data_IF_763668005336
#
_entry.id   IF_763668005336
#
_cell.length_a   1.000
_cell.length_b   1.000
_cell.length_c   1.000
_cell.angle_alpha   90.00
_cell.angle_beta   90.00
_cell.angle_gamma   90.00
#
_symmetry.space_group_name_H-M   'P 1'
#
loop_
_entity.id
_entity.type
_entity.pdbx_description
1 polymer ?
#
# COMPACT_ATOMS: atom_id res chain seq x y z
N UNK A 1 -4.15 7.84 21.99
CA UNK A 1 -4.71 6.99 22.02
C UNK A 1 -3.85 5.94 22.80
N UNK A 2 -4.11 4.56 23.13
CA UNK A 2 -2.84 4.06 23.67
C UNK A 2 -2.41 2.92 22.53
N UNK A 3 -1.68 2.65 22.26
CA UNK A 3 -1.07 1.94 21.08
C UNK A 3 -0.80 0.41 21.34
N UNK A 4 -1.56 -0.28 21.10
CA UNK A 4 -0.62 -1.88 21.39
C UNK A 4 -0.01 -2.97 20.13
N UNK A 5 0.94 -3.24 20.33
CA UNK A 5 1.82 -3.87 19.72
C UNK A 5 1.88 -5.30 19.60
N UNK A 6 1.58 -6.19 18.97
CA UNK A 6 1.70 -7.69 18.88
C UNK A 6 2.75 -8.39 18.20
N UNK A 7 3.81 -8.23 18.90
CA UNK A 7 5.47 -9.00 18.10
C UNK A 7 4.56 -10.00 17.67
N UNK A 8 5.37 -11.02 16.98
CA UNK A 8 5.48 -12.63 16.94
C UNK A 8 6.13 -12.99 17.82
N UNK A 9 4.99 -14.37 18.25
CA UNK A 9 5.37 -15.50 18.96
C UNK A 9 6.30 -15.84 18.56
N UNK A 10 6.49 -16.83 19.65
CA UNK A 10 7.85 -17.92 19.12
C UNK A 10 7.86 -18.94 17.96
N UNK A 11 6.31 -19.33 18.11
CA UNK A 11 6.04 -20.55 16.91
C UNK A 11 5.36 -19.95 15.37
N UNK A 12 5.33 -18.56 15.22
CA UNK A 12 5.05 -17.48 13.97
C UNK A 12 6.34 -17.54 13.39
N UNK A 13 6.45 -17.25 12.28
CA UNK A 13 6.82 -16.78 10.92
C UNK A 13 7.81 -15.65 11.32
N UNK A 14 8.69 -15.64 11.34
CA UNK A 14 9.91 -14.44 11.56
C UNK A 14 10.57 -14.03 10.16
N UNK A 15 11.35 -12.68 10.63
CA UNK A 15 12.19 -12.20 9.16
C UNK A 15 13.63 -12.53 9.32
N UNK A 16 14.19 -13.27 8.38
CA UNK A 16 15.74 -13.28 8.86
C UNK A 16 16.46 -12.21 9.55
N UNK A 17 18.05 -12.44 10.20
CA UNK A 17 18.08 -11.53 10.88
C UNK A 17 17.56 -10.75 11.66
N UNK A 18 16.93 -11.41 12.54
CA UNK A 18 16.10 -10.96 13.83
C UNK A 18 15.55 -9.08 13.37
N UNK A 19 14.97 -8.72 12.26
CA UNK A 19 14.31 -7.63 12.15
C UNK A 19 13.33 -7.96 12.85
N UNK A 20 13.28 -6.64 13.84
CA UNK A 20 11.57 -6.97 14.72
C UNK A 20 10.88 -5.84 14.48
N UNK A 21 9.47 -6.46 13.85
CA UNK A 21 8.51 -5.52 13.63
C UNK A 21 7.19 -6.22 14.45
N UNK A 22 5.89 -6.04 14.76
CA UNK A 22 4.99 -6.15 15.33
C UNK A 22 4.02 -6.60 14.23
N UNK A 23 3.43 -8.26 13.93
CA UNK A 23 2.43 -8.59 13.58
C UNK A 23 1.06 -8.06 13.33
N UNK A 24 0.58 -7.31 14.35
CA UNK A 24 -0.20 -6.19 14.19
C UNK A 24 -0.15 -5.20 15.18
N UNK A 25 -0.89 -3.96 14.69
CA UNK A 25 -0.55 -2.80 15.47
C UNK A 25 -2.13 -2.45 15.65
N UNK A 26 -2.62 -2.35 17.08
CA UNK A 26 -3.96 -2.02 16.87
C UNK A 26 -3.96 -0.87 17.92
N UNK A 27 -4.76 0.37 17.80
CA UNK A 27 -4.83 1.55 18.19
C UNK A 27 -6.73 1.80 17.65
N UNK A 28 -7.39 2.22 18.83
CA UNK A 28 -8.27 2.47 19.02
C UNK A 28 -9.49 1.41 18.34
N UNK A 29 -10.26 1.92 17.43
CA UNK A 29 -11.01 0.49 17.04
C UNK A 29 -10.40 -0.35 15.29
N UNK A 30 -8.53 0.75 15.29
CA UNK A 30 -8.57 -0.11 14.01
C UNK A 30 -7.75 -1.02 14.19
N UNK A 31 -7.05 -2.01 13.58
CA UNK A 31 -6.25 -3.46 13.17
C UNK A 31 -5.02 -3.25 12.37
N UNK A 32 -4.13 -2.29 12.18
CA UNK A 32 -2.97 -2.87 11.07
C UNK A 32 -2.56 -3.78 11.66
N UNK A 33 -2.33 -4.66 10.17
CA UNK A 33 -1.87 -6.01 9.83
C UNK A 33 -0.46 -5.92 9.24
N UNK A 34 0.91 -5.84 9.66
CA UNK A 34 2.14 -6.55 8.44
C UNK A 34 1.70 -7.01 7.42
N UNK A 35 2.63 -7.04 6.31
CA UNK A 35 2.65 -8.18 5.48
C UNK A 35 2.85 -9.06 5.54
N UNK A 36 1.80 -10.20 5.88
CA UNK A 36 1.97 -11.06 6.33
C UNK A 36 2.96 -12.18 5.36
N UNK A 37 4.28 -13.13 5.38
CA UNK A 37 4.80 -13.94 4.96
C UNK A 37 4.44 -15.40 4.59
N UNK A 38 5.14 -15.83 4.11
CA UNK A 38 5.26 -17.43 3.47
C UNK A 38 6.76 -18.16 4.11
N UNK A 39 7.12 -17.73 5.53
CA UNK A 39 8.28 -18.05 5.96
C UNK A 39 7.82 -19.09 7.27
N UNK A 40 8.94 -19.83 7.81
CA UNK A 40 9.13 -20.07 8.89
C UNK A 40 9.17 -19.69 10.34
N UNK A 41 9.43 -20.04 11.05
CA UNK A 41 10.19 -19.06 12.70
C UNK A 41 11.81 -18.92 12.74
N UNK A 42 12.22 -19.78 11.54
CA UNK A 42 13.73 -19.18 11.47
C UNK A 42 13.78 -18.09 10.12
N UNK A 43 12.38 -17.75 9.51
CA UNK A 43 13.09 -17.27 8.06
C UNK A 43 13.11 -17.81 7.49
N UNK A 44 12.56 -19.11 6.86
CA UNK A 44 13.04 -20.40 5.54
C UNK A 44 11.86 -20.12 4.82
N UNK A 45 11.61 -19.31 3.29
CA UNK A 45 10.63 -19.47 2.55
C UNK A 45 9.97 -20.71 2.57
N UNK A 46 8.74 -20.92 2.75
CA UNK A 46 7.86 -22.10 2.74
C UNK A 46 7.33 -22.19 1.43
N UNK A 47 6.91 -23.49 0.58
CA UNK A 47 6.18 -23.75 -0.72
C UNK A 47 7.12 -23.09 -1.66
N UNK A 48 8.27 -22.67 -2.19
CA UNK A 48 8.77 -22.25 -2.77
C UNK A 48 8.48 -22.55 -4.01
N UNK A 49 7.99 -21.47 -5.51
CA UNK A 49 7.26 -21.96 -6.62
C UNK A 49 5.49 -22.13 -6.50
N UNK A 50 4.78 -22.53 -4.88
CA UNK A 50 3.78 -22.48 -4.97
C UNK A 50 2.37 -21.75 -4.75
N UNK A 51 2.36 -21.07 -5.72
CA UNK A 51 1.44 -19.67 -5.13
C UNK A 51 0.08 -20.22 -4.54
N UNK A 52 -0.35 -21.02 -4.49
CA UNK A 52 -2.12 -21.28 -3.72
C UNK A 52 -1.59 -22.03 -2.20
N UNK A 53 -0.17 -22.51 -2.00
CA UNK A 53 0.24 -23.10 -0.96
C UNK A 53 0.79 -21.87 -0.14
N UNK A 54 1.25 -21.06 -1.01
CA UNK A 54 1.89 -19.82 0.19
C UNK A 54 0.91 -18.95 0.37
N UNK A 55 -0.22 -18.83 -0.56
CA UNK A 55 -0.88 -17.93 -0.63
C UNK A 55 -1.55 -18.52 0.97
N UNK A 56 -2.35 -20.03 1.01
CA UNK A 56 -2.79 -20.13 2.07
C UNK A 56 -2.24 -19.82 3.61
N UNK A 57 -0.85 -20.30 3.70
CA UNK A 57 -0.17 -20.04 4.54
C UNK A 57 0.19 -18.46 4.99
N UNK A 58 0.02 -17.53 3.89
CA UNK A 58 -0.11 -15.80 4.44
C UNK A 58 -1.52 -15.91 5.01
N UNK A 59 -2.70 -16.46 4.88
CA UNK A 59 -4.07 -16.23 5.20
C UNK A 59 -4.17 -16.86 6.24
N UNK A 60 -3.85 -18.09 6.95
CA UNK A 60 -3.57 -18.56 8.32
C UNK A 60 -2.60 -17.72 9.34
N UNK A 61 -1.62 -17.40 8.55
CA UNK A 61 -0.75 -16.81 9.50
C UNK A 61 -1.66 -15.09 9.98
N UNK A 62 -2.65 -14.35 8.66
CA UNK A 62 -3.08 -13.42 9.45
C UNK A 62 -4.35 -14.20 10.18
N UNK A 63 -4.80 -14.55 10.02
CA UNK A 63 -6.08 -15.41 10.69
C UNK A 63 -5.72 -15.07 12.01
N UNK A 64 -4.10 -16.14 12.36
CA UNK A 64 -3.38 -16.08 14.02
C UNK A 64 -3.24 -15.09 14.32
N UNK A 65 -3.09 -14.12 13.56
CA UNK A 65 -2.46 -12.84 14.24
C UNK A 65 -3.79 -12.00 14.19
N UNK A 66 -5.23 -12.22 14.02
CA UNK A 66 -6.46 -11.56 14.42
C UNK A 66 -6.95 -12.25 15.56
N UNK A 67 -6.25 -13.35 15.89
CA UNK A 67 -7.28 -14.59 16.58
C UNK A 67 -6.57 -13.96 18.36
N UNK A 68 -5.77 -13.59 18.24
CA UNK A 68 -4.37 -13.01 19.76
C UNK A 68 -5.46 -11.80 19.93
N UNK A 69 -6.12 -11.50 19.56
CA UNK A 69 -7.13 -9.83 19.39
C UNK A 69 -8.38 -10.14 19.55
N UNK A 70 -8.63 -11.58 19.73
CA UNK A 70 -10.41 -11.78 19.73
C UNK A 70 -11.04 -11.68 18.35
N UNK A 71 -10.22 -11.73 17.28
CA UNK A 71 -10.94 -10.82 15.59
C UNK A 71 -10.40 -12.43 14.89
N UNK A 72 -11.57 -12.22 14.17
CA UNK A 72 -10.92 -13.14 12.30
C UNK A 72 -11.38 -12.14 11.19
N UNK A 73 -10.60 -13.16 10.00
CA UNK A 73 -10.83 -12.57 8.96
C UNK A 73 -12.23 -11.49 8.36
N UNK A 74 -13.13 -12.04 9.00
CA UNK A 74 -14.46 -11.20 8.63
C UNK A 74 -14.37 -10.04 9.38
N UNK A 75 -13.23 -9.01 10.27
CA UNK A 75 -13.32 -8.25 11.09
C UNK A 75 -12.48 -7.52 9.48
N UNK A 76 -11.88 -8.09 8.29
CA UNK A 76 -11.26 -7.19 7.77
C UNK A 76 -11.92 -5.86 6.48
N UNK A 77 -11.65 -5.20 6.70
CA UNK A 77 -12.19 -3.79 5.46
C UNK A 77 -11.15 -3.66 4.22
N UNK A 78 -9.78 -4.12 4.53
CA UNK A 78 -8.98 -3.58 3.60
C UNK A 78 -7.94 -4.63 3.13
N UNK A 79 -7.38 -5.02 2.15
CA UNK A 79 -6.20 -5.86 1.81
C UNK A 79 -5.22 -5.31 0.87
N UNK A 80 -4.11 -5.40 1.32
CA UNK A 80 -2.94 -5.23 -0.51
C UNK A 80 -2.78 -6.75 -0.60
N UNK A 81 -2.09 -6.87 -1.43
CA UNK A 81 -1.66 -8.17 -2.26
C UNK A 81 -0.85 -7.71 -2.87
N UNK A 82 0.40 -8.36 -2.62
CA UNK A 82 1.70 -7.97 -3.81
C UNK A 82 1.68 -9.59 -4.00
N UNK A 83 1.87 -9.89 -5.11
CA UNK A 83 2.41 -11.16 -5.49
C UNK A 83 3.30 -11.13 -6.98
N UNK A 84 4.09 -12.21 -6.77
CA UNK A 84 5.13 -12.70 -8.03
C UNK A 84 5.01 -13.27 -9.23
N UNK A 85 4.95 -12.55 -10.03
CA UNK A 85 4.85 -13.82 -11.47
C UNK A 85 5.79 -13.32 -12.43
N UNK A 86 6.52 -14.19 -13.02
CA UNK A 86 7.99 -14.11 -13.89
C UNK A 86 7.41 -14.58 -15.37
N UNK A 87 6.03 -15.44 -15.31
CA UNK A 87 5.47 -16.00 -16.85
C UNK A 87 4.59 -14.64 -17.62
N UNK A 88 4.53 -14.89 -19.12
CA UNK A 88 4.44 -14.00 -20.14
C UNK A 88 2.84 -13.60 -19.67
N UNK A 89 3.01 -11.98 -20.15
CA UNK A 89 2.01 -11.42 -19.23
C UNK A 89 0.42 -12.13 -19.95
N UNK A 90 0.04 -12.73 -21.05
CA UNK A 90 -0.92 -13.05 -21.61
C UNK A 90 -1.59 -14.41 -20.13
N UNK A 91 -0.59 -14.79 -19.80
CA UNK A 91 -0.85 -15.97 -18.54
C UNK A 91 -0.94 -15.23 -17.30
N UNK A 92 -0.86 -14.14 -17.13
CA UNK A 92 -0.46 -13.14 -15.80
C UNK A 92 -2.71 -13.16 -15.21
N UNK A 93 -3.69 -13.19 -15.42
CA UNK A 93 -4.96 -13.47 -15.33
C UNK A 93 -5.34 -14.85 -14.45
N UNK A 94 -4.55 -15.92 -15.37
CA UNK A 94 -4.63 -17.11 -15.40
C UNK A 94 -4.32 -17.79 -13.78
N UNK A 95 -3.06 -17.17 -13.69
CA UNK A 95 -2.30 -17.17 -12.11
C UNK A 95 -2.90 -16.47 -10.97
N UNK A 96 -2.93 -15.07 -11.50
CA UNK A 96 -4.25 -14.55 -10.33
C UNK A 96 -5.63 -15.33 -10.28
N UNK A 97 -5.52 -15.40 -10.83
CA UNK A 97 -7.18 -16.35 -10.75
C UNK A 97 -7.25 -17.56 -9.53
N UNK A 98 -5.97 -18.06 -10.17
CA UNK A 98 -5.80 -19.65 -9.30
C UNK A 98 -4.97 -18.68 -7.89
N UNK A 99 -4.55 -18.08 -7.62
CA UNK A 99 -4.34 -17.57 -6.51
C UNK A 99 -5.54 -16.93 -5.72
N UNK A 100 -6.69 -16.09 -6.54
CA UNK A 100 -7.40 -15.80 -6.05
C UNK A 100 -8.77 -17.21 -5.62
N UNK A 101 -9.02 -17.55 -6.40
CA UNK A 101 -9.71 -19.13 -5.74
C UNK A 101 -8.91 -19.59 -4.24
N UNK A 102 -7.96 -19.76 -3.67
CA UNK A 102 -7.26 -19.90 -2.64
C UNK A 102 -8.28 -18.53 -1.64
N UNK A 103 -8.00 -17.19 -2.26
CA UNK A 103 -8.94 -16.01 -1.33
C UNK A 103 -10.06 -16.83 -1.21
N UNK A 104 -11.32 -17.57 -1.71
CA UNK A 104 -12.29 -17.98 -1.79
C UNK A 104 -12.84 -18.71 -0.78
N UNK A 105 -11.70 -19.69 -0.25
CA UNK A 105 -11.73 -20.36 0.96
C UNK A 105 -11.85 -20.14 2.12
N UNK A 106 -11.35 -18.41 2.38
CA UNK A 106 -11.38 -17.82 3.78
C UNK A 106 -12.26 -16.87 3.68
N UNK A 107 -12.93 -15.99 2.68
CA UNK A 107 -13.80 -14.99 2.76
C UNK A 107 -14.99 -15.25 2.16
N UNK A 108 -16.64 -15.03 2.79
CA UNK A 108 -17.36 -14.96 2.46
C UNK A 108 -17.86 -13.90 1.95
N UNK A 109 -18.84 -13.41 1.23
CA UNK A 109 -19.57 -12.59 0.59
C UNK A 109 -19.83 -11.88 1.87
N UNK A 110 -19.84 -10.43 2.44
CA UNK A 110 -18.81 -9.30 1.47
C UNK A 110 -17.79 -9.74 1.87
N UNK A 111 -16.76 -9.91 1.15
CA UNK A 111 -15.52 -9.64 1.80
C UNK A 111 -14.40 -8.01 1.40
N UNK A 112 -13.46 -7.96 2.04
CA UNK A 112 -12.80 -6.42 2.13
C UNK A 112 -12.23 -5.73 0.64
N UNK A 113 -12.25 -4.58 0.43
CA UNK A 113 -11.92 -3.87 -0.44
C UNK A 113 -10.35 -4.28 -0.27
N UNK A 114 -10.04 -4.77 -1.63
CA UNK A 114 -8.75 -5.03 -2.14
C UNK A 114 -7.88 -4.12 -3.23
N UNK A 115 -6.74 -4.18 -3.28
CA UNK A 115 -5.56 -3.86 -4.09
C UNK A 115 -4.84 -4.89 -4.25
N UNK A 116 -4.83 -5.41 -5.50
CA UNK A 116 -3.47 -6.89 -6.02
C UNK A 116 -2.93 -6.35 -7.54
N UNK A 117 -1.25 -6.31 -6.77
CA UNK A 117 -0.54 -5.70 -7.85
C UNK A 117 0.66 -6.75 -8.13
N UNK A 118 1.44 -7.52 -9.30
CA UNK A 118 2.05 -8.25 -9.52
C UNK A 118 3.30 -6.90 -9.02
N UNK A 119 4.23 -7.46 -8.19
CA UNK A 119 5.73 -6.94 -7.15
C UNK A 119 6.74 -7.54 -8.36
N UNK A 120 8.15 -6.94 -8.31
CA UNK A 120 8.88 -7.49 -8.69
C UNK A 120 9.76 -8.47 -8.28
N UNK A 121 9.45 -8.37 -6.77
CA UNK A 121 9.99 -9.65 -5.52
C UNK A 121 9.31 -9.49 -4.01
N UNK A 122 9.65 -9.93 -3.72
CA UNK A 122 9.92 -9.86 -1.89
C UNK A 122 10.85 -9.84 -1.12
N UNK A 123 11.55 -9.93 -0.06
CA UNK A 123 12.32 -9.46 0.53
C UNK A 123 13.13 -10.68 0.27
N UNK A 124 12.62 -12.28 0.31
CA UNK A 124 13.42 -13.40 -0.23
C UNK A 124 12.93 -13.68 -1.07
N UNK A 125 14.48 -14.74 -1.88
CA UNK A 125 13.96 -15.57 -3.01
C UNK A 125 12.93 -16.53 -2.30
N UNK A 126 12.21 -16.37 -3.71
CA UNK A 126 11.15 -17.83 -3.80
C UNK A 126 9.64 -17.51 -2.75
N UNK A 127 9.81 -16.37 -2.32
CA UNK A 127 8.94 -15.49 -2.08
C UNK A 127 7.81 -14.95 -3.35
N UNK A 128 6.28 -15.88 -3.39
CA UNK A 128 5.18 -15.56 -4.05
C UNK A 128 4.68 -14.66 -3.80
N UNK A 129 4.26 -14.44 -2.79
CA UNK A 129 3.10 -13.50 -2.57
C UNK A 129 3.13 -13.04 -0.93
N UNK A 130 2.62 -11.48 -0.31
CA UNK A 130 2.26 -11.39 0.84
C UNK A 130 1.15 -10.48 1.10
N UNK A 131 0.65 -10.43 1.99
CA UNK A 131 -0.16 -9.61 2.23
C UNK A 131 -0.72 -8.66 3.47
N UNK A 132 -0.92 -7.55 3.35
CA UNK A 132 -1.41 -6.66 4.35
C UNK A 132 -2.72 -6.41 4.91
N UNK A 133 -2.76 -5.87 5.61
CA UNK A 133 -4.46 -5.74 6.27
C UNK A 133 -5.10 -4.58 6.83
N UNK A 134 -5.80 -4.26 6.91
CA UNK A 134 -6.60 -3.24 8.11
C UNK A 134 -7.44 -4.09 8.47
N UNK A 135 -8.39 -4.18 9.75
CA UNK A 135 -9.17 -4.94 10.14
C UNK A 135 -9.61 -3.79 11.53
N UNK A 136 -10.82 -4.01 12.10
CA UNK A 136 -11.58 -3.48 12.47
C UNK A 136 -12.12 -4.52 14.14
N UNK A 137 -12.01 -3.99 15.50
CA UNK A 137 -12.52 -4.08 16.28
C UNK A 137 -13.43 -3.60 16.75
N UNK A 138 -14.02 -3.92 18.45
CA UNK A 138 -15.35 -3.15 19.02
C UNK A 138 -16.44 -2.98 18.12
N UNK A 139 -17.20 -2.21 18.61
CA UNK A 139 -18.35 -1.61 17.95
C UNK A 139 -18.54 -1.15 16.40
N UNK A 140 -17.06 -0.31 16.05
CA UNK A 140 -16.82 -0.72 14.41
C UNK A 140 -17.05 -1.66 13.70
N UNK A 141 -16.76 -2.51 14.03
CA UNK A 141 -17.20 -3.74 13.02
C UNK A 141 -18.32 -3.90 12.66
N UNK A 142 -19.40 -3.79 13.28
CA UNK A 142 -21.01 -4.23 13.24
C UNK A 142 -21.67 -2.65 12.72
N UNK A 143 -20.89 -1.32 12.58
CA UNK A 143 -21.35 -0.10 11.87
C UNK A 143 -20.64 0.20 10.56
N UNK A 144 -19.93 -0.72 9.70
CA UNK A 144 -19.33 -1.09 8.36
C UNK A 144 -20.27 -1.03 7.64
N UNK A 145 -20.17 -0.24 6.41
CA UNK A 145 -21.07 -0.12 5.66
C UNK A 145 -20.10 -0.81 3.87
N UNK A 146 -20.83 -1.45 3.32
CA UNK A 146 -20.25 -2.20 1.90
C UNK A 146 -20.36 -1.31 1.17
N UNK A 147 -19.51 -0.48 0.26
CA UNK A 147 -19.45 -0.06 -0.90
C UNK A 147 -19.42 -0.77 -2.23
N UNK A 148 -20.42 -0.78 -3.04
CA UNK A 148 -20.67 -1.54 -4.23
C UNK A 148 -21.57 -0.52 -5.43
N UNK A 149 -20.81 0.68 -5.91
CA UNK A 149 -21.93 1.08 -6.99
C UNK A 149 -21.95 0.95 -8.32
N UNK A 150 -23.21 1.34 -8.31
CA UNK A 150 -23.71 0.65 -10.14
C UNK A 150 -22.98 1.31 -11.39
N UNK A 151 -22.57 0.36 -11.92
CA UNK A 151 -21.88 0.76 -13.39
C UNK A 151 -20.32 0.97 -13.05
N UNK A 152 -19.76 0.12 -11.60
CA UNK A 152 -18.59 0.10 -11.56
C UNK A 152 -17.96 -1.35 -12.34
N UNK A 153 -16.58 -1.35 -12.47
CA UNK A 153 -16.05 -2.14 -13.41
C UNK A 153 -15.87 -3.57 -12.03
N UNK A 154 -15.97 -4.82 -12.91
CA UNK A 154 -15.88 -6.14 -11.76
C UNK A 154 -14.98 -7.19 -12.09
N UNK A 155 -14.33 -8.12 -11.38
CA UNK A 155 -13.36 -8.90 -11.59
C UNK A 155 -13.77 -10.11 -13.00
N UNK A 156 -12.82 -10.62 -13.86
CA UNK A 156 -13.10 -11.28 -14.43
C UNK A 156 -13.93 -12.50 -14.19
N UNK A 157 -13.29 -13.14 -12.84
CA UNK A 157 -14.31 -14.53 -11.86
C UNK A 157 -14.84 -13.44 -10.74
N UNK A 158 -15.88 -14.15 -10.15
CA UNK A 158 -17.12 -14.16 -8.82
C UNK A 158 -15.84 -13.90 -7.93
N UNK A 159 -15.42 -12.81 -6.83
CA UNK A 159 -14.95 -12.57 -6.20
C UNK A 159 -16.05 -12.00 -4.72
N UNK A 160 -15.54 -11.98 -3.23
CA UNK A 160 -16.41 -11.47 -2.39
C UNK A 160 -15.75 -10.18 -2.11
N UNK A 161 -14.92 -9.64 -2.82
CA UNK A 161 -14.32 -8.17 -2.73
C UNK A 161 -15.57 -7.02 -2.75
N UNK A 162 -15.53 -5.88 -2.43
CA UNK A 162 -16.23 -4.55 -2.29
C UNK A 162 -15.48 -3.67 -2.60
N UNK A 163 -15.90 -2.65 -3.51
CA UNK A 163 -15.41 -1.30 -4.50
C UNK A 163 -14.49 -0.31 -3.26
N UNK A 164 -15.17 -0.72 -2.00
CA UNK A 164 -14.72 0.63 -0.83
C UNK A 164 -15.92 0.00 0.39
N UNK A 165 -15.23 0.50 1.23
CA UNK A 165 -15.85 0.19 2.87
C UNK A 165 -15.84 1.59 3.59
N UNK A 166 -16.97 1.92 4.01
CA UNK A 166 -17.13 2.89 4.82
C UNK A 166 -17.60 2.65 6.30
N UNK A 167 -16.87 3.24 7.10
CA UNK A 167 -16.49 3.10 9.00
C UNK A 167 -16.14 4.16 9.52
N UNK A 168 -17.44 4.24 10.06
CA UNK A 168 -17.68 5.93 10.87
C UNK A 168 -17.55 6.89 9.82
N UNK A 169 -16.16 7.41 10.08
CA UNK A 169 -15.98 8.88 9.13
C UNK A 169 -14.97 8.31 8.20
N UNK A 170 -14.91 6.74 8.24
CA UNK A 170 -13.09 6.57 7.30
C UNK A 170 -13.90 5.58 6.24
N UNK A 171 -12.80 6.02 4.73
CA UNK A 171 -13.79 5.35 3.62
C UNK A 171 -12.40 4.50 2.83
N UNK A 172 -12.55 3.28 2.84
CA UNK A 172 -11.36 2.71 2.22
C UNK A 172 -12.05 2.42 0.98
N UNK A 173 -11.44 3.07 -0.15
CA UNK A 173 -11.48 2.79 -1.63
C UNK A 173 -10.72 1.38 -2.17
N UNK A 174 -10.96 0.09 -2.67
CA UNK A 174 -10.17 -0.73 -3.30
C UNK A 174 -9.45 0.08 -4.34
N UNK A 175 -8.36 -0.94 -4.84
CA UNK A 175 -7.44 -0.54 -6.16
C UNK A 175 -8.84 -0.65 -7.58
N UNK A 176 -8.61 0.90 -7.86
CA UNK A 176 -9.80 0.92 -8.95
C UNK A 176 -8.73 0.52 -10.38
N UNK A 177 -9.47 0.28 -11.57
CA UNK A 177 -8.70 -0.31 -12.48
C UNK A 177 -9.70 0.11 -13.96
N UNK A 178 -9.09 0.34 -15.06
CA UNK A 178 -10.06 1.20 -16.37
C UNK A 178 -9.90 -0.10 -17.21
N UNK A 179 -11.00 -0.79 -16.19
CA UNK A 179 -11.88 -1.95 -17.11
C UNK A 179 -13.26 -1.77 -16.98
N UNK A 180 -13.91 -2.72 -17.53
CA UNK A 180 -15.14 -3.04 -17.73
C UNK A 180 -16.01 -4.19 -16.65
N UNK A 181 -17.37 -3.91 -16.42
CA UNK A 181 -17.99 -5.02 -15.71
C UNK A 181 -17.72 -6.63 -16.03
N UNK A 182 -16.85 -6.91 -17.00
CA UNK A 182 -16.36 -8.68 -17.30
C UNK A 182 -14.93 -8.22 -16.55
N UNK A 183 -14.15 -7.53 -16.39
CA UNK A 183 -12.52 -7.52 -15.74
C UNK A 183 -11.99 -7.18 -16.94
N UNK A 184 -12.55 -6.92 -18.28
CA UNK A 184 -11.62 -6.57 -19.48
C UNK A 184 -10.88 -4.58 -19.26
N UNK A 185 -9.61 -4.76 -19.48
CA UNK A 185 -9.69 -3.19 -19.99
C UNK A 185 -9.72 -2.46 -20.61
N UNK A 186 -10.62 -1.01 -20.72
CA UNK A 186 -10.85 -0.27 -21.44
C UNK A 186 -9.67 0.55 -21.58
N UNK A 187 -9.69 1.74 -22.78
CA UNK A 187 -9.14 2.89 -23.21
C UNK A 187 -7.34 2.20 -23.69
N UNK A 188 -7.40 1.11 -23.75
CA UNK A 188 -6.03 0.35 -23.85
C UNK A 188 -4.76 1.28 -24.73
N UNK A 189 -3.85 1.51 -24.38
CA UNK A 189 -2.85 3.14 -25.06
C UNK A 189 -3.21 3.93 -24.64
N UNK A 190 -4.50 4.81 -23.90
CA UNK A 190 -4.57 5.77 -23.77
C UNK A 190 -4.65 6.32 -21.80
N UNK A 191 -3.77 6.40 -21.41
CA UNK A 191 -3.26 6.78 -19.99
C UNK A 191 -3.71 7.63 -19.52
N UNK A 192 -4.46 8.38 -20.22
CA UNK A 192 -5.33 10.10 -19.67
C UNK A 192 -6.92 9.50 -19.60
N UNK A 193 -7.19 8.57 -20.46
CA UNK A 193 -8.50 8.10 -20.23
C UNK A 193 -8.97 6.68 -19.36
N UNK A 194 -7.68 5.87 -19.12
CA UNK A 194 -7.60 4.73 -18.08
C UNK A 194 -7.48 5.98 -17.06
N UNK A 195 -6.69 6.85 -16.68
CA UNK A 195 -6.74 7.61 -15.32
C UNK A 195 -8.06 8.70 -15.11
N UNK A 196 -8.74 9.04 -16.09
CA UNK A 196 -9.78 9.25 -15.93
C UNK A 196 -10.79 8.29 -15.48
N UNK A 197 -10.96 7.41 -16.18
CA UNK A 197 -12.14 6.30 -15.86
C UNK A 197 -11.69 5.86 -14.29
N UNK A 198 -10.42 5.65 -13.85
CA UNK A 198 -10.17 5.50 -12.83
C UNK A 198 -10.70 6.86 -11.98
N UNK A 199 -10.66 7.51 -12.09
CA UNK A 199 -11.42 8.81 -10.74
C UNK A 199 -12.32 8.49 -10.83
N UNK A 200 -12.93 8.57 -12.25
CA UNK A 200 -14.55 8.54 -12.04
C UNK A 200 -15.03 7.12 -10.86
N UNK A 201 -14.47 5.87 -11.08
CA UNK A 201 -14.50 5.02 -10.44
C UNK A 201 -14.76 5.14 -8.97
N UNK A 202 -13.38 5.90 -8.46
CA UNK A 202 -12.98 6.61 -7.00
C UNK A 202 -14.04 7.08 -6.84
N UNK A 203 -14.56 8.20 -7.71
CA UNK A 203 -15.87 9.10 -7.16
C UNK A 203 -17.13 8.69 -7.34
N UNK A 204 -17.38 7.53 -7.55
CA UNK A 204 -18.55 6.79 -7.54
C UNK A 204 -18.73 5.84 -5.90
N UNK A 205 -17.74 5.24 -5.73
CA UNK A 205 -16.93 4.93 -4.42
C UNK A 205 -17.54 5.74 -3.31
N UNK A 206 -16.69 7.05 -3.84
CA UNK A 206 -16.85 8.24 -2.73
C UNK A 206 -18.44 8.81 -2.33
N UNK A 207 -19.15 9.03 -3.62
CA UNK A 207 -20.18 9.53 -3.50
C UNK A 207 -21.39 8.26 -3.06
N UNK A 208 -21.36 7.23 -3.26
CA UNK A 208 -22.18 6.19 -2.41
C UNK A 208 -21.61 5.83 -0.84
N UNK A 209 -20.80 6.38 -0.51
CA UNK A 209 -20.51 7.00 0.77
C UNK A 209 -20.42 7.89 1.53
N UNK A 210 -21.36 8.94 0.75
CA UNK A 210 -21.25 10.33 1.34
C UNK A 210 -20.34 11.04 1.17
N UNK A 211 -19.37 10.87 0.82
CA UNK A 211 -17.87 11.63 0.71
C UNK A 211 -17.90 12.00 -1.13
N UNK A 212 -16.69 13.41 -1.29
CA UNK A 212 -16.45 13.50 -2.18
C UNK A 212 -14.59 13.46 -2.53
N UNK A 213 -13.94 14.09 -3.38
CA UNK A 213 -12.46 14.16 -3.80
C UNK A 213 -11.84 15.00 -2.26
N UNK A 214 -12.45 16.07 -1.76
CA UNK A 214 -12.06 16.62 -0.87
C UNK A 214 -11.70 16.01 0.20
N UNK A 215 -12.66 14.97 0.41
CA UNK A 215 -12.39 13.92 1.70
C UNK A 215 -10.89 13.08 1.56
N UNK A 216 -10.28 12.81 0.70
CA UNK A 216 -9.29 12.41 -0.04
C UNK A 216 -8.38 12.54 0.81
N UNK A 217 -7.17 11.34 1.91
CA UNK A 217 -6.52 11.80 2.71
C UNK A 217 -5.09 10.87 2.28
N UNK A 218 -5.50 9.88 1.49
CA UNK A 218 -4.50 8.98 0.53
C UNK A 218 -4.51 8.58 -0.66
N UNK A 219 -3.97 8.59 -1.95
CA UNK A 219 -3.92 7.72 -2.82
C UNK A 219 -2.28 7.02 -2.84
N UNK A 220 -2.60 5.81 -3.75
CA UNK A 220 -1.94 5.39 -4.15
C UNK A 220 -1.71 5.05 -5.51
N UNK A 221 -0.62 5.30 -6.59
CA UNK A 221 -0.52 5.10 -7.82
C UNK A 221 0.22 3.76 -7.97
N UNK A 222 0.01 2.93 -8.57
CA UNK A 222 0.15 1.59 -8.84
C UNK A 222 0.61 1.90 -10.66
N UNK A 223 1.60 1.72 -11.35
CA UNK A 223 2.16 2.04 -12.54
C UNK A 223 2.52 1.31 -13.02
N UNK A 224 2.59 0.85 -15.01
CA UNK A 224 2.93 -0.11 -15.63
C UNK A 224 4.39 0.52 -15.27
N UNK A 225 5.20 -0.79 -15.15
CA UNK A 225 6.56 -0.92 -15.91
C UNK A 225 7.18 -0.90 -16.86
N UNK A 226 8.01 0.22 -17.94
CA UNK A 226 8.71 0.22 -19.01
C UNK A 226 9.97 -0.07 -19.01
N UNK A 227 10.34 -1.34 -18.97
CA UNK A 227 11.85 -1.58 -19.35
C UNK A 227 12.70 -0.51 -20.18
N UNK A 228 12.22 0.03 -21.09
CA UNK A 228 12.39 0.68 -22.53
C UNK A 228 13.23 1.62 -22.24
N UNK A 229 12.16 2.50 -21.51
CA UNK A 229 12.72 3.69 -20.96
C UNK A 229 12.77 3.80 -19.35
N UNK A 230 13.48 4.23 -19.15
CA UNK A 230 13.96 4.40 -17.83
C UNK A 230 13.83 5.64 -16.87
N UNK A 231 13.52 6.65 -17.97
CA UNK A 231 12.44 7.56 -16.98
C UNK A 231 10.97 7.47 -17.46
N UNK A 232 10.73 6.63 -17.99
CA UNK A 232 9.02 6.66 -18.18
C UNK A 232 7.96 6.96 -16.76
N UNK A 233 8.93 6.22 -15.61
CA UNK A 233 8.26 6.62 -14.41
C UNK A 233 7.89 7.70 -13.63
N UNK A 234 8.56 8.96 -13.93
CA UNK A 234 8.07 10.39 -13.53
C UNK A 234 7.49 10.85 -14.77
N UNK A 235 7.31 10.46 -15.98
CA UNK A 235 6.17 11.27 -16.62
C UNK A 235 4.82 10.54 -16.75
N UNK A 236 4.86 9.14 -16.53
CA UNK A 236 3.60 8.37 -16.19
C UNK A 236 3.39 9.24 -15.00
N UNK A 237 3.96 9.54 -13.67
CA UNK A 237 3.28 10.03 -12.66
C UNK A 237 2.95 11.81 -12.43
N UNK A 238 3.63 12.32 -13.87
CA UNK A 238 3.21 13.76 -13.77
C UNK A 238 2.12 13.84 -14.99
N UNK A 239 1.70 12.69 -15.98
CA UNK A 239 1.19 12.68 -16.56
C UNK A 239 -0.27 12.53 -15.58
N UNK A 240 -0.49 11.40 -14.73
CA UNK A 240 -1.45 10.75 -14.02
C UNK A 240 -1.63 12.13 -12.83
N UNK A 241 -1.05 12.42 -12.61
CA UNK A 241 -1.22 14.06 -11.74
C UNK A 241 -1.80 14.98 -12.20
N UNK A 242 -1.35 15.50 -13.87
CA UNK A 242 -2.14 16.29 -14.62
C UNK A 242 -3.64 16.32 -14.74
N UNK A 243 -4.03 15.03 -14.81
CA UNK A 243 -5.23 14.30 -14.81
C UNK A 243 -5.92 14.43 -13.80
N UNK A 244 -5.74 14.68 -12.44
CA UNK A 244 -5.82 14.12 -11.09
C UNK A 244 -6.31 15.23 -10.79
N UNK A 245 -5.68 16.73 -11.24
CA UNK A 245 -6.33 18.17 -11.24
C UNK A 245 -7.95 18.26 -11.58
N UNK A 246 -8.10 17.45 -12.37
CA UNK A 246 -9.77 17.44 -12.62
C UNK A 246 -10.52 17.42 -11.48
N UNK A 247 -9.92 16.18 -10.69
CA UNK A 247 -11.03 15.90 -9.43
C UNK A 247 -10.86 16.14 -8.28
N UNK A 248 -9.14 16.96 -7.83
CA UNK A 248 -8.98 16.72 -6.60
C UNK A 248 -8.98 18.22 -6.55
N UNK A 249 -9.58 18.72 -5.52
CA UNK A 249 -9.94 20.35 -5.09
C UNK A 249 -9.77 20.15 -3.59
N UNK A 250 -9.49 21.77 -3.43
CA UNK A 250 -9.23 21.72 -1.43
C UNK A 250 -7.53 21.68 -1.40
N UNK A 251 -7.47 20.48 0.18
CA UNK A 251 -6.30 20.15 0.54
C UNK A 251 -6.02 18.69 -0.20
N UNK A 252 -5.07 18.60 -0.98
CA UNK A 252 -4.44 17.77 -1.80
C UNK A 252 -3.74 16.34 -0.74
N UNK A 253 -4.10 15.61 -1.20
CA UNK A 253 -4.31 14.23 -0.81
C UNK A 253 -2.76 13.37 -0.49
N UNK A 254 -1.96 12.78 0.47
CA UNK A 254 -0.79 12.15 -0.31
C UNK A 254 -0.81 11.65 -1.16
N UNK A 255 0.46 11.34 -1.78
CA UNK A 255 0.69 10.34 -2.55
C UNK A 255 1.78 9.21 -2.96
N UNK A 256 1.42 7.90 -2.52
CA UNK A 256 3.07 7.04 -2.90
C UNK A 256 2.32 6.83 -4.63
N UNK A 257 3.70 6.42 -5.36
CA UNK A 257 3.82 5.85 -6.48
C UNK A 257 5.16 4.86 -6.97
N UNK A 258 4.81 3.95 -7.06
CA UNK A 258 5.58 3.19 -7.54
C UNK A 258 5.41 1.96 -8.83
N UNK A 259 6.77 1.79 -9.98
CA UNK A 259 6.08 0.61 -10.37
C UNK A 259 5.91 -0.67 -10.40
N UNK A 260 4.82 -1.42 -11.19
CA UNK A 260 4.79 -2.72 -11.22
C UNK A 260 4.57 -3.31 -11.72
N UNK A 261 3.79 -4.41 -12.04
CA UNK A 261 2.86 -4.84 -13.34
C UNK A 261 1.23 -5.15 -12.66
N UNK A 262 0.52 -4.98 -13.99
CA UNK A 262 -0.68 -5.07 -13.30
C UNK A 262 -1.30 -6.51 -13.72
N UNK A 263 -2.73 -6.54 -13.56
CA UNK A 263 -3.62 -7.92 -12.80
C UNK A 263 -4.01 -7.73 -14.44
N UNK A 264 -4.18 -6.90 -15.59
CA UNK A 264 -4.56 -7.16 -16.71
C UNK A 264 -4.06 -6.82 -17.86
N UNK A 265 -3.54 -7.52 -19.03
CA UNK A 265 -2.90 -7.16 -19.91
C UNK A 265 -3.77 -5.81 -20.71
N UNK A 266 -3.10 -4.80 -21.11
CA UNK A 266 -3.48 -3.43 -21.53
C UNK A 266 -3.88 -2.44 -20.70
N UNK A 267 -3.88 -2.48 -18.84
CA UNK A 267 -3.80 -1.44 -18.16
C UNK A 267 -2.66 -0.70 -17.78
N UNK A 268 -2.44 0.47 -17.72
CA UNK A 268 -1.23 1.47 -17.65
C UNK A 268 -1.20 2.19 -16.42
N UNK A 269 -2.30 1.87 -14.87
CA UNK A 269 -2.46 1.85 -13.98
C UNK A 269 -3.45 1.29 -12.96
N UNK A 270 -2.90 1.41 -11.94
CA UNK A 270 -4.09 1.35 -10.66
C UNK A 270 -4.00 1.96 -9.20
N UNK A 271 -4.88 2.55 -9.20
CA UNK A 271 -5.24 3.46 -8.02
C UNK A 271 -6.37 2.89 -6.83
N UNK A 272 -5.72 3.34 -5.55
CA UNK A 272 -6.04 3.11 -4.44
C UNK A 272 -5.98 4.74 -3.76
N UNK A 273 -7.40 4.44 -2.73
CA UNK A 273 -7.65 5.71 -2.21
C UNK A 273 -8.12 5.53 -0.57
N UNK A 274 -7.94 6.39 0.35
CA UNK A 274 -8.31 6.59 1.97
C UNK A 274 -9.37 7.87 1.71
N UNK A 275 -10.23 7.89 2.27
CA UNK A 275 -10.60 9.30 2.83
C UNK A 275 -11.44 9.48 4.48
N UNK A 276 -11.58 11.09 4.56
CA UNK A 276 -12.30 11.19 6.18
C UNK A 276 -12.96 12.11 5.69
N UNK A 277 -14.40 11.60 5.99
CA UNK A 277 -15.27 12.51 6.11
C UNK A 277 -15.75 13.98 7.14
N UNK A 278 -16.55 14.58 7.41
CA UNK A 278 -16.87 15.45 8.10
C UNK A 278 -15.59 15.70 9.03
N UNK A 279 -14.81 15.89 8.69
CA UNK A 279 -13.41 16.32 9.50
C UNK A 279 -12.38 17.64 8.56
N UNK A 280 -11.93 18.31 9.11
CA UNK A 280 -10.99 19.39 8.60
C UNK A 280 -9.69 18.60 8.22
N UNK A 281 -9.23 18.18 7.04
CA UNK A 281 -8.23 18.21 6.52
C UNK A 281 -7.06 19.15 6.67
N UNK A 282 -6.00 18.88 7.41
CA UNK A 282 -4.38 19.74 7.11
C UNK A 282 -3.70 19.31 6.60
N UNK A 283 -2.90 19.70 5.56
CA UNK A 283 -1.78 19.36 4.85
C UNK A 283 -0.57 19.98 5.71
N UNK A 284 0.73 18.83 6.07
CA UNK A 284 1.96 19.11 6.73
C UNK A 284 2.80 19.08 5.18
N UNK A 285 3.62 19.85 5.26
CA UNK A 285 4.31 20.21 4.23
C UNK A 285 5.83 20.91 4.86
N UNK A 286 6.74 19.72 5.54
CA UNK A 286 8.06 20.90 5.92
C UNK A 286 8.42 22.14 4.91
N UNK A 287 8.77 23.32 5.19
CA UNK A 287 9.51 23.82 4.48
C UNK A 287 11.00 23.48 3.99
N UNK A 288 11.74 22.67 4.60
CA UNK A 288 12.95 22.12 4.56
C UNK A 288 12.74 21.32 3.73
N UNK A 289 11.63 20.46 3.69
CA UNK A 289 11.79 19.21 2.01
C UNK A 289 11.76 19.63 0.72
N UNK A 290 11.23 20.83 0.57
CA UNK A 290 11.40 21.57 -0.52
C UNK A 290 10.70 20.97 -1.57
N UNK A 291 9.02 20.85 -1.68
CA UNK A 291 7.89 20.08 -1.94
C UNK A 291 8.31 19.70 -3.52
N UNK A 292 8.22 18.29 -3.55
CA UNK A 292 8.82 17.52 -4.27
C UNK A 292 7.41 17.79 -5.98
N UNK A 293 6.51 18.23 -5.49
CA UNK A 293 5.34 19.33 -6.46
C UNK A 293 5.38 20.22 -5.80
N UNK A 294 4.87 21.17 -6.98
CA UNK A 294 4.24 23.01 -6.40
C UNK A 294 3.31 22.23 -5.42
N UNK A 295 3.11 23.35 -3.76
CA UNK A 295 1.93 23.03 -2.74
C UNK A 295 0.74 22.80 -3.35
N UNK A 296 0.72 23.30 -4.52
CA UNK A 296 -0.93 22.93 -4.91
C UNK A 296 -1.39 21.36 -5.34
N UNK A 297 -0.49 20.46 -5.98
CA UNK A 297 -0.08 19.47 -6.26
C UNK A 297 -0.61 18.46 -5.44
N UNK A 298 0.47 17.93 -3.85
CA UNK A 298 0.07 16.74 -3.09
C UNK A 298 0.37 17.80 -1.71
N UNK A 299 0.49 16.93 -1.14
CA UNK A 299 0.79 17.03 0.24
C UNK A 299 2.36 16.11 0.77
N UNK A 300 2.99 16.59 1.46
CA UNK A 300 4.08 15.25 2.52
C UNK A 300 3.00 14.29 2.97
N UNK A 301 2.77 15.37 3.83
CA UNK A 301 1.63 14.64 4.92
C UNK A 301 0.09 15.40 5.18
N UNK A 302 -0.69 14.30 5.38
CA UNK A 302 -2.27 14.67 5.93
C UNK A 302 -2.58 14.16 7.21
N UNK A 303 -2.89 15.41 8.05
CA UNK A 303 -3.87 15.34 9.08
C UNK A 303 -5.25 15.50 8.96
N UNK A 304 -5.49 14.30 9.48
CA UNK A 304 -7.13 14.50 9.58
C UNK A 304 -7.87 13.69 10.91
N UNK A 305 -8.73 14.08 11.73
CA UNK A 305 -9.29 12.76 12.62
C UNK A 305 -8.15 12.19 13.95
N UNK A 306 -7.21 13.19 13.80
CA UNK A 306 -5.99 12.03 14.25
C UNK A 306 -4.87 11.10 13.75
N UNK A 307 -5.40 10.78 12.60
CA UNK A 307 -4.75 10.53 11.91
C UNK A 307 -3.65 10.85 10.92
N UNK A 308 -2.54 10.42 11.05
CA UNK A 308 -1.25 11.30 9.84
C UNK A 308 -0.84 10.07 8.87
N UNK A 309 -1.64 11.12 7.76
CA UNK A 309 -0.79 10.10 6.58
C UNK A 309 0.29 10.53 5.72
N UNK A 310 1.30 10.18 5.69
CA UNK A 310 2.38 10.12 5.34
C UNK A 310 2.33 9.59 3.44
N UNK A 311 2.65 10.53 2.60
CA UNK A 311 2.81 10.05 1.17
C UNK A 311 4.23 9.26 0.59
N UNK A 312 4.64 8.69 -0.27
CA UNK A 312 6.11 7.98 -0.71
C UNK A 312 7.22 8.77 -0.85
N UNK A 313 7.99 8.98 0.85
CA UNK A 313 9.14 9.60 1.10
C UNK A 313 9.98 9.11 0.13
N UNK A 314 10.83 9.65 -0.37
CA UNK A 314 12.77 9.65 -1.35
C UNK A 314 13.42 10.68 -0.83
N UNK A 315 14.85 9.97 -1.17
CA UNK A 315 15.49 10.66 -0.95
C UNK A 315 16.03 11.93 -2.29
N UNK A 316 15.38 12.68 -2.32
CA UNK A 316 15.41 13.62 -3.34
C UNK A 316 16.02 15.08 -3.27
N UNK A 317 16.68 15.60 -3.67
CA UNK A 317 16.94 17.01 -3.43
C UNK A 317 15.29 18.18 -3.63
N UNK A 318 16.00 19.19 -3.24
CA UNK A 318 14.19 20.46 -3.93
C UNK A 318 14.45 20.49 -5.49
N UNK A 319 15.41 20.59 -6.06
CA UNK A 319 15.53 20.46 -7.68
C UNK A 319 14.99 19.03 -8.04
N UNK A 320 14.61 18.10 -7.36
CA UNK A 320 14.58 17.12 -7.57
C UNK A 320 15.72 15.68 -8.19
N UNK A 321 16.92 15.94 -8.00
CA UNK A 321 17.76 15.47 -8.09
C UNK A 321 17.98 14.20 -6.92
N UNK A 322 18.24 12.75 -7.11
CA UNK A 322 18.58 12.04 -6.36
C UNK A 322 19.62 12.30 -5.90
N UNK A 323 19.74 12.01 -4.35
CA UNK A 323 20.67 11.91 -3.06
C UNK A 323 21.17 10.85 -2.80
N UNK A 324 22.07 10.57 -2.67
CA UNK A 324 23.22 9.63 -2.16
C UNK A 324 22.83 8.28 -3.43
N UNK A 325 23.46 8.26 -4.85
CA UNK A 325 22.87 8.02 -5.76
C UNK A 325 23.89 6.35 -5.77
N UNK A 326 22.84 5.56 -5.46
CA UNK A 326 23.95 3.78 -5.14
C UNK A 326 24.07 4.02 -3.83
N UNK A 327 24.10 4.56 -2.85
CA UNK A 327 24.10 4.30 -1.60
C UNK A 327 22.62 3.89 -0.52
N UNK A 328 22.00 3.01 -0.89
CA UNK A 328 21.04 2.66 -0.16
C UNK A 328 20.98 2.82 1.46
N UNK A 329 21.68 2.51 2.19
CA UNK A 329 21.06 2.88 3.32
C UNK A 329 21.70 4.68 3.97
N UNK A 330 22.47 5.24 2.86
CA UNK A 330 22.11 7.07 2.75
C UNK A 330 20.94 7.10 2.49
N UNK A 331 20.31 6.74 1.71
CA UNK A 331 18.67 6.72 0.96
C UNK A 331 17.24 6.31 2.27
N UNK A 332 17.78 5.32 2.44
CA UNK A 332 17.27 5.09 3.82
C UNK A 332 17.01 5.82 4.90
N UNK A 333 17.93 5.99 5.21
CA UNK A 333 18.02 7.14 6.18
C UNK A 333 17.16 8.30 6.10
N UNK A 334 18.19 9.20 5.16
CA UNK A 334 17.89 10.05 4.49
C UNK A 334 15.70 10.69 4.46
N UNK A 335 14.99 9.14 3.91
CA UNK A 335 13.55 8.54 3.88
C UNK A 335 13.14 8.58 5.52
N UNK A 336 13.75 7.87 6.13
CA UNK A 336 12.83 8.25 7.79
C UNK A 336 13.33 9.38 8.15
N UNK A 337 14.20 9.83 7.92
CA UNK A 337 14.28 11.42 8.84
C UNK A 337 13.31 12.37 7.74
N UNK A 338 13.35 12.11 6.84
CA UNK A 338 11.95 12.71 6.03
C UNK A 338 10.33 12.91 6.49
N UNK A 339 10.48 10.89 7.33
CA UNK A 339 8.90 10.69 7.72
C UNK A 339 9.09 11.33 9.29
N UNK A 340 10.17 11.86 9.98
CA UNK A 340 10.10 12.12 11.22
C UNK A 340 9.46 13.61 11.55
N UNK A 341 10.69 14.24 10.02
CA UNK A 341 10.01 15.93 9.62
C UNK A 341 8.98 16.25 9.56
N UNK A 342 7.85 15.17 8.67
CA UNK A 342 6.39 15.53 8.30
C UNK A 342 5.88 15.18 9.92
N UNK A 343 5.62 14.23 10.25
CA UNK A 343 5.23 13.78 11.78
C UNK A 343 5.75 15.07 13.02
N UNK A 344 6.59 15.70 12.79
CA UNK A 344 6.72 16.99 13.72
C UNK A 344 5.86 18.15 13.52
N UNK A 345 5.65 18.29 12.27
CA UNK A 345 4.43 19.34 11.49
C UNK A 345 3.19 19.16 12.35
N UNK A 346 2.85 17.97 12.67
CA UNK A 346 1.71 17.31 13.59
C UNK A 346 1.59 16.79 14.53
N UNK A 347 3.19 17.50 15.77
CA UNK A 347 3.18 17.34 17.27
C UNK A 347 3.57 15.24 17.29
N UNK A 348 3.54 14.81 16.26
CA UNK A 348 4.38 13.38 16.68
C UNK A 348 5.17 13.09 16.28
N UNK A 349 5.82 11.75 16.49
CA UNK A 349 7.33 11.07 16.23
C UNK A 349 7.11 9.88 15.27
N UNK A 350 8.52 9.44 14.74
CA UNK A 350 8.16 8.00 14.64
C UNK A 350 7.78 7.12 15.45
N UNK A 351 7.91 6.81 16.66
CA UNK A 351 6.97 6.19 17.49
C UNK A 351 5.41 6.27 17.27
N UNK A 352 4.72 7.08 16.53
CA UNK A 352 3.52 7.20 16.29
C UNK A 352 3.07 6.34 15.36
N UNK A 353 3.94 5.94 14.10
CA UNK A 353 3.70 4.90 13.23
C UNK A 353 2.71 3.39 13.54
N UNK A 354 1.82 3.05 13.34
CA UNK A 354 1.00 2.18 13.45
C UNK A 354 1.28 1.57 11.97
N UNK A 355 1.93 1.74 10.96
CA UNK A 355 1.98 0.84 9.24
C UNK A 355 3.12 1.98 8.85
N UNK A 356 3.67 0.85 8.30
CA UNK A 356 4.96 1.78 7.53
C UNK A 356 5.81 0.37 6.25
N UNK A 357 5.22 1.45 4.80
CA UNK A 357 5.55 0.69 3.55
C UNK A 357 6.78 0.91 3.32
N UNK A 358 7.58 -0.17 3.11
CA UNK A 358 8.47 -0.05 2.48
C UNK A 358 8.96 -0.64 0.86
N UNK A 359 9.18 0.64 0.05
CA UNK A 359 9.06 0.07 -1.43
C UNK A 359 10.83 -0.27 -2.06
N UNK A 360 11.20 -1.25 -2.40
CA UNK A 360 12.39 -1.03 -2.34
C UNK A 360 12.69 -1.23 -4.11
N UNK A 361 14.32 -1.10 -5.10
CA UNK A 361 14.41 -1.52 -6.10
C UNK A 361 16.11 -1.83 -5.44
N UNK A 362 15.85 -2.76 -6.33
CA UNK A 362 17.03 -3.75 -6.08
C UNK A 362 17.40 -5.09 -7.22
N UNK A 363 18.53 -5.46 -7.52
CA UNK A 363 18.66 -6.43 -8.63
C UNK A 363 18.33 -8.05 -7.14
N UNK A 364 17.63 -8.98 -8.13
CA UNK A 364 17.76 -10.21 -7.18
C UNK A 364 19.09 -10.14 -5.59
N UNK A 365 19.75 -10.60 -6.42
CA UNK A 365 21.00 -10.66 -5.01
C UNK A 365 21.15 -9.77 -4.31
N UNK A 366 20.53 -8.25 -4.38
CA UNK A 366 20.43 -7.09 -3.21
C UNK A 366 19.27 -6.82 -2.49
N UNK A 367 18.20 -7.50 -2.95
CA UNK A 367 17.06 -7.03 -2.31
C UNK A 367 16.85 -7.67 -0.74
N UNK A 368 17.50 -8.21 -0.31
CA UNK A 368 17.71 -8.91 1.00
C UNK A 368 18.22 -8.30 1.79
N UNK A 369 19.32 -7.81 1.55
CA UNK A 369 20.50 -7.12 1.91
C UNK A 369 20.52 -5.84 1.93
N UNK A 370 19.49 -5.03 1.29
CA UNK A 370 18.87 -4.08 1.43
C UNK A 370 17.71 -3.85 2.07
N UNK A 371 16.77 -4.64 2.30
CA UNK A 371 15.63 -5.07 3.36
C UNK A 371 16.26 -5.31 4.84
N UNK A 372 17.42 -6.21 4.55
CA UNK A 372 18.03 -5.96 6.52
C UNK A 372 18.75 -4.25 6.75
N UNK A 373 19.35 -3.73 4.99
CA UNK A 373 19.44 -2.17 5.75
C UNK A 373 18.63 -1.45 6.32
N UNK A 374 17.57 -1.60 5.32
CA UNK A 374 16.34 -0.66 5.67
C UNK A 374 15.96 -0.59 7.15
N UNK A 375 16.14 -2.16 7.61
CA UNK A 375 15.85 -2.22 9.03
C UNK A 375 16.83 -2.33 10.12
N UNK A 376 18.32 -2.00 9.61
CA UNK A 376 19.50 -1.33 10.64
C UNK A 376 18.66 -0.21 10.82
N UNK A 377 18.66 0.61 9.64
CA UNK A 377 18.84 2.11 9.55
C UNK A 377 17.28 2.13 10.55
N UNK A 378 16.59 1.69 10.29
CA UNK A 378 15.07 2.08 11.18
C UNK A 378 15.52 1.73 12.95
N UNK A 379 15.94 0.91 13.02
CA UNK A 379 16.26 0.81 14.41
C UNK A 379 17.16 1.58 15.05
N UNK A 380 18.26 2.05 14.26
CA UNK A 380 18.97 3.13 14.53
C UNK A 380 18.27 4.66 15.06
N UNK A 381 17.35 5.01 14.11
CA UNK A 381 16.43 6.56 13.83
C UNK A 381 15.58 6.30 15.12
N UNK A 382 14.69 5.15 15.16
CA UNK A 382 13.65 4.59 15.71
C UNK A 382 13.54 3.19 16.77
N UNK A 383 14.73 3.75 17.91
CA UNK A 383 14.61 2.75 18.90
C UNK A 383 13.28 1.97 19.73
N UNK A 384 13.21 1.33 19.52
CA UNK A 384 12.04 0.28 20.29
C UNK A 384 10.44 0.68 19.69
N UNK A 385 10.71 1.33 17.84
CA UNK A 385 9.76 1.33 17.58
C UNK A 385 9.59 0.58 16.81
N UNK A 386 7.82 -0.74 16.47
CA UNK A 386 7.59 -1.67 16.17
C UNK A 386 6.28 -1.82 15.27
N UNK A 387 6.21 -0.86 14.66
CA UNK A 387 5.10 -0.67 13.17
C UNK A 387 4.95 -1.63 12.72
N UNK A 388 3.06 -2.28 12.62
CA UNK A 388 3.21 -3.22 11.30
C UNK A 388 3.91 -3.02 9.82
N UNK A 389 4.86 -3.67 9.74
CA UNK A 389 5.93 -3.29 8.42
C UNK A 389 5.42 -4.50 7.02
N UNK A 390 5.64 -3.57 5.88
CA UNK A 390 5.25 -4.21 5.01
C UNK A 390 6.34 -3.71 3.76
N UNK A 391 7.67 -4.62 3.50
CA UNK A 391 8.31 -4.58 2.74
C UNK A 391 8.20 -4.88 0.99
N UNK A 392 8.41 -4.23 0.23
CA UNK A 392 7.89 -4.84 -1.31
C UNK A 392 8.84 -4.30 -2.11
N UNK A 393 9.54 -5.52 -3.05
CA UNK A 393 10.11 -4.99 -4.08
C UNK A 393 9.29 -4.40 -5.24
N UNK A 394 9.95 -3.56 -5.92
CA UNK A 394 9.17 -2.44 -6.80
C UNK A 394 10.42 -2.52 -8.47
N UNK A 395 9.76 -2.77 -9.30
CA UNK A 395 10.59 -2.71 -10.75
C UNK A 395 10.78 -0.94 -10.76
N UNK A 396 10.44 -0.14 -10.32
CA UNK A 396 11.01 0.88 -10.16
C UNK A 396 10.24 2.16 -9.53
N UNK A 397 11.01 3.39 -8.80
CA UNK A 397 10.50 4.42 -8.22
C UNK A 397 10.30 5.91 -9.16
N UNK A 398 9.48 6.69 -9.17
CA UNK A 398 8.94 7.48 -10.25
C UNK A 398 10.33 8.64 -10.57
N UNK A 399 11.73 8.52 -10.22
CA UNK A 399 13.15 8.65 -10.46
C UNK A 399 14.13 7.45 -10.83
N UNK A 400 14.79 7.37 -11.91
CA UNK A 400 16.30 6.44 -11.59
C UNK A 400 17.02 6.59 -10.80
N UNK A 401 17.46 5.68 -10.07
CA UNK A 401 18.39 5.76 -9.14
C UNK A 401 18.08 6.05 -7.74
N UNK A 402 17.00 6.18 -7.74
CA UNK A 402 15.99 5.79 -6.69
C UNK A 402 16.01 4.18 -5.91
N UNK A 403 16.70 3.91 -4.76
CA UNK A 403 16.56 2.89 -4.33
C UNK A 403 15.04 2.41 -2.91
N UNK A 404 14.77 3.25 -2.80
CA UNK A 404 14.26 3.57 -1.19
C UNK A 404 12.98 4.02 -1.51
N UNK A 405 11.62 3.91 -0.95
CA UNK A 405 10.98 4.42 -0.88
C UNK A 405 9.99 4.16 0.66
N UNK A 406 9.58 5.23 1.23
CA UNK A 406 8.35 4.78 2.20
C UNK A 406 7.61 5.39 2.02
N UNK A 407 5.99 4.81 2.68
CA UNK A 407 4.91 5.95 3.42
C UNK A 407 4.62 5.24 4.83
N UNK A 408 3.71 6.21 5.43
CA UNK A 408 3.56 5.67 6.78
C UNK A 408 1.72 6.07 6.94
N UNK A 409 1.20 5.20 8.10
CA UNK A 409 0.28 6.03 8.87
C UNK A 409 1.04 6.30 10.27
N UNK A 410 0.27 6.97 10.66
CA UNK A 410 0.35 7.18 12.07
C UNK A 410 -0.50 7.61 12.97
N UNK A 411 -0.86 7.18 14.43
CA UNK A 411 -1.72 7.53 14.84
C UNK A 411 -1.13 8.73 16.31
N UNK A 412 -1.82 9.49 16.80
CA UNK A 412 -1.89 10.27 17.87
C UNK A 412 -2.35 9.96 18.75
#
# INVERSE_FOLDING_TARGET
MQKENKLPVDDMWQWKGGAKFSNTVAVGDQVFISGQQTLDKDGVVLNPGDIAAQTRNVFENMKSSLVGLNMGLDDLVRLNTYYVFEGDDKDATTFWEDMTRVRLEYFPDPGPAATAVRAKGMPYEGQLIQIEGVALRGESRRCRQRIMPEGSWDWSIAVPLSQGWKIGNRIFVGGQISADKTGRPVHVGDLDAQTRNIYEYIGRVLSDAGASFSDLTRVKICFKYDSKDPNSGQAFVDRIMEVSKEYIKGTPPVVTAFAVDLLYPGLDLELDAMAIVDQDTKALAPNELGGRYQPSEFSDGVLADGEIYIGGQTATEPDGSVMFPGDFSAQANEVFQRLDRVLQEADATLKDIVKLNLFIVGQDAQVEEFFHQACRVWTEVSPNSYPAMTPVRVHELPKPGLLFQADCIAIK
#
